data_IF_043873333390
#
_entry.id   IF_043873333390
#
_cell.length_a   1.000
_cell.length_b   1.000
_cell.length_c   1.000
_cell.angle_alpha   90.00
_cell.angle_beta   90.00
_cell.angle_gamma   90.00
#
_symmetry.space_group_name_H-M   'P 1'
#
loop_
_entity.id
_entity.type
_entity.pdbx_description
1 polymer ?
#
# COMPACT_ATOMS: atom_id res chain seq x y z
N UNK A 1 10.19 -17.14 -4.05
CA UNK A 1 9.01 -16.58 -4.03
C UNK A 1 9.27 -15.37 -3.29
N UNK A 2 9.75 -14.02 -3.47
CA UNK A 2 10.10 -13.00 -2.69
C UNK A 2 7.87 -12.06 -2.48
N UNK A 3 7.77 -12.15 -1.21
CA UNK A 3 6.26 -11.58 -1.25
C UNK A 3 6.70 -10.44 -0.82
N UNK A 4 6.17 -9.40 -2.53
CA UNK A 4 6.71 -8.06 -2.35
C UNK A 4 5.54 -7.32 -1.66
N UNK A 5 4.91 -7.79 -0.68
CA UNK A 5 3.54 -7.10 -0.05
C UNK A 5 4.00 -5.70 1.18
N UNK A 6 4.10 -4.88 1.43
CA UNK A 6 4.27 -3.89 2.70
C UNK A 6 2.98 -4.01 3.74
N UNK A 7 1.96 -4.90 3.56
CA UNK A 7 0.57 -5.31 4.01
C UNK A 7 1.60 -5.43 5.64
N UNK A 8 0.99 -4.64 6.51
CA UNK A 8 1.49 -5.04 8.45
C UNK A 8 0.16 -6.38 8.76
N UNK A 9 -0.38 -6.91 8.19
CA UNK A 9 -2.13 -7.50 8.41
C UNK A 9 -2.89 -6.90 9.44
N UNK A 10 -2.37 -5.71 9.38
CA UNK A 10 -3.05 -4.59 10.67
C UNK A 10 -3.81 -3.41 9.82
N UNK A 11 -5.20 -3.25 9.48
CA UNK A 11 -6.07 -2.92 8.39
C UNK A 11 -6.62 -1.88 9.56
N UNK A 12 -6.35 -0.59 9.46
CA UNK A 12 -6.97 0.87 9.84
C UNK A 12 -6.73 1.53 9.28
N UNK A 13 -7.99 2.28 9.01
CA UNK A 13 -8.98 2.90 7.35
C UNK A 13 -8.64 4.05 7.87
N UNK A 14 -8.33 5.10 7.02
CA UNK A 14 -8.65 6.57 7.58
C UNK A 14 -10.61 6.81 7.43
N UNK A 15 -10.37 7.69 8.03
CA UNK A 15 -12.20 8.09 8.53
C UNK A 15 -13.11 8.13 7.06
N UNK A 16 -11.93 8.35 6.01
CA UNK A 16 -13.03 8.32 4.76
C UNK A 16 -12.81 7.03 3.88
N UNK A 17 -12.40 6.09 4.50
CA UNK A 17 -11.96 4.87 4.11
C UNK A 17 -11.00 4.95 2.83
N UNK A 18 -10.49 6.36 2.54
CA UNK A 18 -9.66 6.05 1.14
C UNK A 18 -8.20 5.52 1.27
N UNK A 19 -7.56 5.15 2.32
CA UNK A 19 -6.38 4.67 2.09
C UNK A 19 -5.66 3.59 3.92
N UNK A 20 -5.52 2.83 4.43
CA UNK A 20 -4.97 2.37 5.11
C UNK A 20 -3.73 3.16 6.20
N UNK A 21 -3.93 3.24 7.14
CA UNK A 21 -3.44 4.35 8.16
C UNK A 21 -2.09 3.17 8.07
N UNK A 22 -2.32 1.81 8.01
CA UNK A 22 -1.06 1.13 8.72
C UNK A 22 -0.15 0.49 7.92
N UNK A 23 -0.86 0.42 6.53
CA UNK A 23 0.54 0.34 5.24
C UNK A 23 0.29 1.34 4.53
N UNK A 24 -0.41 2.50 4.59
CA UNK A 24 -0.19 3.42 4.42
C UNK A 24 -1.20 3.53 1.97
N UNK A 25 -1.13 2.34 1.99
CA UNK A 25 -2.00 1.89 0.68
C UNK A 25 -3.62 2.53 0.82
N UNK A 26 -3.72 2.66 -0.76
CA UNK A 26 -5.27 3.04 -1.36
C UNK A 26 -6.22 1.76 -0.76
N UNK A 27 -7.16 1.78 -1.07
CA UNK A 27 -7.95 0.19 -1.29
C UNK A 27 -8.27 0.38 -2.33
N UNK A 28 -8.16 0.96 -3.18
CA UNK A 28 -7.74 0.32 -5.11
C UNK A 28 -6.36 -0.30 -4.67
N UNK A 29 -5.30 0.40 -4.11
CA UNK A 29 -3.84 -0.26 -4.45
C UNK A 29 -4.22 -2.06 -4.22
N UNK A 30 -4.86 -1.68 -2.44
CA UNK A 30 -5.05 -2.88 -1.94
C UNK A 30 -6.09 -3.92 -3.07
N UNK A 31 -7.26 -3.76 -3.00
CA UNK A 31 -7.70 -4.23 -4.43
C UNK A 31 -6.88 -4.74 -5.39
N UNK A 32 -6.38 -4.23 -6.05
CA UNK A 32 -5.80 -4.59 -7.57
C UNK A 32 -4.33 -4.74 -7.11
N UNK A 33 -3.71 -4.97 -5.61
CA UNK A 33 -2.25 -5.29 -5.80
C UNK A 33 -2.15 -7.19 -6.91
N UNK A 34 -3.01 -7.73 -6.60
CA UNK A 34 -2.12 -8.97 -7.18
C UNK A 34 -1.88 -8.54 -8.86
N UNK A 35 -3.01 -8.14 -9.08
CA UNK A 35 -2.78 -7.65 -10.59
C UNK A 35 -1.60 -6.71 -11.28
N UNK A 36 -1.23 -6.21 -10.29
CA UNK A 36 -0.25 -5.25 -10.71
C UNK A 36 1.45 -6.12 -10.96
N UNK A 37 2.14 -5.16 -11.87
CA UNK A 37 3.14 -5.85 -12.38
C UNK A 37 4.14 -5.79 -11.22
N UNK A 38 5.52 -6.77 -11.39
CA UNK A 38 6.53 -6.29 -10.05
C UNK A 38 7.15 -4.77 -10.24
N UNK A 39 6.97 -4.28 -11.37
CA UNK A 39 7.37 -2.68 -11.67
C UNK A 39 6.25 -1.60 -10.78
N UNK A 40 5.19 -1.79 -10.86
CA UNK A 40 3.93 -1.44 -10.69
C UNK A 40 3.83 -1.66 -8.55
N UNK A 41 4.23 -2.70 -8.52
CA UNK A 41 4.34 -3.23 -7.03
C UNK A 41 5.67 -2.16 -6.45
N UNK A 42 6.61 -2.17 -7.29
CA UNK A 42 7.85 -1.33 -6.63
C UNK A 42 7.30 -0.08 -6.55
N UNK A 43 6.87 0.31 -7.38
CA UNK A 43 6.21 2.12 -7.69
C UNK A 43 5.68 2.30 -6.40
N UNK A 44 4.53 1.91 -6.49
CA UNK A 44 3.53 1.86 -5.65
C UNK A 44 4.02 1.74 -4.09
N UNK A 45 5.29 0.63 -3.55
CA UNK A 45 6.02 0.58 -2.20
C UNK A 45 7.21 1.90 -2.07
N UNK A 46 7.56 2.01 -3.29
CA UNK A 46 8.58 3.62 -3.32
C UNK A 46 7.93 4.31 -2.84
N UNK A 47 6.55 5.13 -3.20
CA UNK A 47 5.27 5.99 -3.22
C UNK A 47 5.07 6.14 -1.61
N UNK A 48 4.32 4.90 -0.97
CA UNK A 48 3.90 4.53 0.29
C UNK A 48 5.61 5.34 1.48
N UNK A 49 6.97 4.73 0.93
CA UNK A 49 7.97 5.38 1.63
C UNK A 49 7.74 6.91 1.58
N UNK A 50 7.81 8.21 0.66
CA UNK A 50 7.65 9.12 0.52
C UNK A 50 6.09 9.69 1.35
N UNK A 51 5.18 8.69 1.14
CA UNK A 51 4.31 9.22 2.10
C UNK A 51 4.21 9.25 3.56
N UNK A 52 5.11 8.24 3.80
CA UNK A 52 5.50 7.98 5.72
C UNK A 52 6.31 9.01 5.71
N UNK A 53 7.47 9.53 4.90
CA UNK A 53 8.46 11.01 5.35
C UNK A 53 7.30 12.32 5.54
N UNK A 54 6.42 11.79 4.77
CA UNK A 54 5.78 13.50 5.10
C UNK A 54 4.38 13.73 6.37
N UNK A 55 4.32 12.44 6.89
CA UNK A 55 3.74 12.08 8.30
C UNK A 55 4.88 12.61 9.43
#
# INVERSE_FOLDING_TARGET
>A
MTNISPCKRNCELSIDNSYCLSCLRSLEEISNWEKFSTSEKKSIINSLKLRKRKL
#
